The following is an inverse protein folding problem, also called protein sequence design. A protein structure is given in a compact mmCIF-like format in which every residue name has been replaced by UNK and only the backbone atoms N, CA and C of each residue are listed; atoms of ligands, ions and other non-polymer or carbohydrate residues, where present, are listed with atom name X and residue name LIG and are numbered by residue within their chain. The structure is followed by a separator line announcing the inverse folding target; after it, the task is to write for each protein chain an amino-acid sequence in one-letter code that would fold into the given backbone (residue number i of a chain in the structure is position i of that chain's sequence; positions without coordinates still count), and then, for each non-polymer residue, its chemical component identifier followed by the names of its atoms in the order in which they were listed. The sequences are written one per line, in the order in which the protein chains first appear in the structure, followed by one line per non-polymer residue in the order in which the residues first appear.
data_IF_092881693553
#
_entry.id   IF_092881693553
#
_cell.length_a   1.000
_cell.length_b   1.000
_cell.length_c   1.000
_cell.angle_alpha   90.00
_cell.angle_beta   90.00
_cell.angle_gamma   90.00
#
_symmetry.space_group_name_H-M   'P 1'
#
loop_
_entity.id
_entity.type
_entity.pdbx_description
1 polymer ?
#
# COMPACT_ATOMS: atom_id res chain seq x y z
N UNK A 1 -21.07 3.30 36.46
CA UNK A 1 -20.20 2.44 36.41
C UNK A 1 -20.04 1.64 35.40
N UNK A 2 -19.71 2.15 34.27
CA UNK A 2 -19.72 1.62 32.85
C UNK A 2 -18.83 0.50 33.22
N UNK A 3 -18.96 -1.00 33.19
CA UNK A 3 -17.68 -1.99 33.29
C UNK A 3 -16.48 -1.60 32.54
N UNK A 4 -15.43 -1.81 32.68
CA UNK A 4 -14.33 -1.51 31.82
C UNK A 4 -14.50 -2.67 30.59
N UNK A 5 -15.09 -3.06 30.75
CA UNK A 5 -15.48 -4.63 29.71
C UNK A 5 -16.04 -3.49 27.98
N UNK A 6 -16.59 -2.54 28.35
CA UNK A 6 -17.15 -1.95 27.32
C UNK A 6 -16.22 -1.13 26.45
N UNK A 7 -15.26 -0.92 27.27
CA UNK A 7 -14.05 -0.11 26.41
C UNK A 7 -13.26 -0.55 25.71
N UNK A 8 -12.56 -1.75 26.31
CA UNK A 8 -12.23 -3.09 25.70
C UNK A 8 -12.66 -3.67 24.81
N UNK A 9 -14.17 -3.02 24.62
CA UNK A 9 -14.63 -3.96 23.21
C UNK A 9 -14.51 -3.27 22.05
N UNK A 10 -14.81 -2.17 22.47
CA UNK A 10 -14.80 -1.01 21.04
C UNK A 10 -13.11 -0.80 20.80
N UNK A 11 -11.84 -1.43 21.92
CA UNK A 11 -10.56 -1.10 21.60
C UNK A 11 -10.58 -1.94 20.47
N UNK A 12 -10.86 -3.56 20.85
CA UNK A 12 -11.07 -4.74 20.26
C UNK A 12 -11.11 -4.76 18.55
N UNK A 13 -12.28 -4.29 18.74
CA UNK A 13 -13.26 -3.52 17.19
C UNK A 13 -12.31 -3.21 16.92
N UNK A 14 -11.98 -1.64 17.27
CA UNK A 14 -11.14 -0.80 16.05
C UNK A 14 -9.99 -1.36 15.87
N UNK A 15 -9.70 -2.69 16.59
CA UNK A 15 -8.19 -3.41 16.14
C UNK A 15 -8.56 -4.09 14.47
N UNK A 16 -9.82 -5.20 15.05
CA UNK A 16 -9.91 -5.74 13.71
C UNK A 16 -10.57 -5.37 12.49
N UNK A 17 -10.82 -4.10 12.57
CA UNK A 17 -10.81 -3.08 11.24
C UNK A 17 -9.70 -3.22 10.66
N UNK A 18 -8.35 -3.15 10.98
CA UNK A 18 -7.22 -3.36 10.20
C UNK A 18 -7.15 -4.62 10.12
N UNK A 19 -6.89 -5.73 10.13
CA UNK A 19 -6.90 -7.16 10.12
C UNK A 19 -7.26 -7.37 8.40
N UNK A 20 -7.95 -6.83 8.24
CA UNK A 20 -8.59 -7.22 6.66
C UNK A 20 -7.37 -6.59 5.79
N UNK A 21 -6.70 -5.63 5.88
CA UNK A 21 -5.99 -4.69 5.21
C UNK A 21 -3.98 -5.47 5.28
N UNK A 22 -3.80 -6.00 3.86
CA UNK A 22 -3.04 -6.62 3.73
C UNK A 22 -1.95 -5.66 4.56
N UNK A 23 -0.91 -6.03 5.46
CA UNK A 23 0.23 -5.49 5.94
C UNK A 23 1.63 -4.94 5.06
N UNK A 24 1.61 -3.73 4.74
CA UNK A 24 3.19 -3.06 4.52
C UNK A 24 4.40 -3.81 4.92
N UNK A 25 4.93 -4.48 4.19
CA UNK A 25 6.80 -4.89 4.35
C UNK A 25 7.56 -3.74 3.88
N UNK A 26 7.33 -3.16 2.50
CA UNK A 26 8.12 -2.13 2.06
C UNK A 26 7.57 -1.26 1.52
N UNK A 27 8.15 0.46 1.23
CA UNK A 27 8.01 0.90 -0.42
C UNK A 27 9.21 1.65 -1.13
N UNK A 28 9.18 1.36 -2.33
CA UNK A 28 10.39 1.13 -3.20
C UNK A 28 9.74 3.09 -4.44
N UNK A 29 10.41 3.28 -4.14
CA UNK A 29 10.86 4.44 -5.08
C UNK A 29 11.37 4.01 -5.93
N UNK A 30 10.59 3.68 -7.33
CA UNK A 30 11.57 2.54 -8.62
C UNK A 30 11.07 3.77 -9.57
N UNK A 31 11.97 3.08 -10.96
CA UNK A 31 11.23 3.46 -12.45
C UNK A 31 10.57 2.41 -12.93
N UNK A 32 9.78 2.67 -13.98
CA UNK A 32 9.12 1.86 -14.63
C UNK A 32 8.98 0.21 -15.08
N UNK A 33 10.53 0.49 -15.41
CA UNK A 33 11.34 -1.20 -15.79
C UNK A 33 11.72 -1.64 -14.37
N UNK A 34 12.12 -1.10 -13.70
CA UNK A 34 12.26 -1.71 -11.99
C UNK A 34 11.00 -1.87 -11.20
N UNK A 35 10.12 -1.22 -11.28
CA UNK A 35 8.84 -1.83 -10.72
C UNK A 35 7.99 -3.20 -11.10
N UNK A 36 8.28 -3.32 -12.56
CA UNK A 36 7.68 -4.46 -13.65
C UNK A 36 8.40 -5.47 -12.93
N UNK A 37 9.67 -5.77 -12.56
CA UNK A 37 10.86 -6.47 -12.24
C UNK A 37 10.36 -7.54 -10.57
N UNK A 38 9.91 -6.04 -9.85
CA UNK A 38 9.57 -6.00 -8.43
C UNK A 38 8.46 -6.39 -8.57
N UNK A 39 7.27 -6.34 -9.54
CA UNK A 39 5.91 -6.71 -9.09
C UNK A 39 5.89 -8.60 -9.80
N UNK A 40 6.96 -8.68 -10.40
CA UNK A 40 7.20 -9.83 -11.21
C UNK A 40 7.59 -10.88 -9.49
N UNK A 41 8.59 -10.28 -9.19
CA UNK A 41 9.52 -11.09 -7.75
C UNK A 41 8.12 -11.43 -6.90
N UNK A 42 7.45 -10.43 -6.26
CA UNK A 42 6.44 -9.95 -5.41
C UNK A 42 5.90 -11.49 -6.12
N UNK A 43 4.96 -11.40 -7.19
CA UNK A 43 4.31 -12.48 -7.26
C UNK A 43 4.71 -13.91 -7.52
N UNK A 44 6.22 -14.07 -7.70
CA UNK A 44 6.78 -15.31 -6.90
C UNK A 44 6.90 -16.04 -5.84
N UNK A 45 6.64 -14.89 -5.10
CA UNK A 45 6.86 -14.67 -3.61
C UNK A 45 5.71 -15.47 -2.91
N UNK A 46 4.37 -14.72 -3.22
CA UNK A 46 3.42 -14.81 -2.95
C UNK A 46 2.51 -13.62 -2.44
N UNK A 47 3.86 -12.57 -2.36
CA UNK A 47 3.42 -11.25 -1.63
C UNK A 47 2.25 -10.48 -2.77
N UNK A 48 1.78 -9.57 -1.99
CA UNK A 48 1.30 -8.64 -2.35
C UNK A 48 1.54 -7.48 -3.14
N UNK A 49 0.72 -6.70 -4.00
CA UNK A 49 1.69 -5.01 -4.58
C UNK A 49 0.56 -4.10 -4.31
N UNK A 50 0.94 -2.95 -4.09
CA UNK A 50 -0.21 -1.76 -4.20
C UNK A 50 1.18 -0.94 -5.43
N UNK A 51 0.65 -0.34 -6.27
CA UNK A 51 1.41 0.55 -7.42
C UNK A 51 0.34 1.64 -7.41
N UNK A 52 1.66 2.81 -7.12
CA UNK A 52 1.31 4.03 -6.96
C UNK A 52 1.64 4.81 -8.20
N UNK A 53 1.25 5.81 -9.71
CA UNK A 53 1.77 6.30 -10.00
C UNK A 53 1.22 7.56 -9.68
N UNK A 54 2.39 8.95 -9.95
CA UNK A 54 2.07 10.21 -10.26
C UNK A 54 3.12 11.09 -11.55
N UNK A 55 2.58 11.96 -11.73
CA UNK A 55 3.55 12.78 -12.45
C UNK A 55 3.17 13.79 -11.44
N UNK A 56 5.06 14.42 -11.47
CA UNK A 56 5.25 15.32 -10.42
C UNK A 56 5.76 16.67 -11.79
N UNK A 57 5.45 17.93 -12.05
CA UNK A 57 5.99 19.10 -13.10
C UNK A 57 7.18 19.26 -12.40
N UNK A 58 8.11 19.88 -12.97
CA UNK A 58 9.15 20.15 -12.78
C UNK A 58 8.77 21.48 -12.37
N UNK A 59 9.62 21.99 -11.20
CA UNK A 59 9.83 23.65 -10.75
C UNK A 59 10.81 24.43 -11.34
N UNK A 60 11.38 23.99 -12.03
CA UNK A 60 12.73 24.81 -13.08
C UNK A 60 12.11 24.85 -14.68
N UNK A 61 11.37 23.94 -14.90
CA UNK A 61 10.85 23.79 -16.22
C UNK A 61 9.24 23.61 -16.51
N UNK A 62 8.92 24.46 -16.93
CA UNK A 62 7.29 24.69 -16.99
C UNK A 62 6.83 23.62 -18.09
N UNK A 63 7.53 23.68 -19.02
CA UNK A 63 7.17 22.43 -20.21
C UNK A 63 7.62 20.58 -19.93
N UNK A 64 8.02 20.21 -19.05
CA UNK A 64 8.89 19.15 -18.27
C UNK A 64 8.33 18.82 -17.12
N UNK A 65 7.54 17.34 -16.26
CA UNK A 65 7.55 16.65 -15.55
C UNK A 65 8.01 14.87 -15.43
N UNK A 66 8.43 14.83 -14.68
CA UNK A 66 8.53 13.43 -13.98
C UNK A 66 7.55 12.60 -13.69
N UNK A 67 7.57 11.37 -14.60
CA UNK A 67 6.59 10.27 -13.65
C UNK A 67 7.31 9.41 -12.56
N UNK A 68 6.45 9.40 -11.59
CA UNK A 68 6.98 8.53 -9.98
C UNK A 68 6.24 7.37 -10.06
N UNK A 69 6.94 6.49 -9.78
CA UNK A 69 6.16 4.94 -9.19
C UNK A 69 6.49 4.84 -7.84
N UNK A 70 5.17 4.80 -6.87
CA UNK A 70 5.64 4.30 -5.47
C UNK A 70 5.48 2.53 -5.57
N UNK A 71 5.63 1.23 -5.19
CA UNK A 71 5.46 0.04 -5.03
C UNK A 71 5.69 -0.24 -3.81
N UNK A 72 4.48 -0.33 -3.00
CA UNK A 72 4.50 -0.82 -2.00
C UNK A 72 4.60 -2.67 -2.18
N UNK A 73 4.82 -3.27 -1.20
CA UNK A 73 5.20 -4.50 -0.69
C UNK A 73 4.30 -4.58 0.13
N UNK A 74 3.55 -5.89 0.23
CA UNK A 74 2.14 -5.97 0.92
C UNK A 74 2.32 -7.60 1.37
N UNK A 75 2.66 -8.05 2.87
CA UNK A 75 2.11 -9.14 3.23
C UNK A 75 1.37 -10.28 2.54
N UNK A 76 -0.08 -9.88 1.84
CA UNK A 76 -0.72 -10.66 1.07
C UNK A 76 -1.39 -9.98 0.25
N UNK A 77 -1.83 -10.14 -1.37
CA UNK A 77 -2.16 -9.55 -2.15
C UNK A 77 -3.64 -8.96 -1.95
N UNK A 78 -3.69 -7.25 -2.58
CA UNK A 78 -5.03 -6.49 -1.55
C UNK A 78 -6.25 -6.75 -2.30
N UNK A 79 -6.99 -7.09 -1.35
CA UNK A 79 -8.41 -7.70 -1.88
C UNK A 79 -9.12 -6.38 -1.87
N UNK A 80 -10.04 -6.45 -3.06
CA UNK A 80 -11.01 -5.17 -3.66
C UNK A 80 -11.94 -5.88 -3.55
N UNK A 81 -12.84 -4.99 -2.69
CA UNK A 81 -14.38 -5.30 -2.40
C UNK A 81 -15.10 -4.79 -3.86
N UNK A 82 -15.68 -5.85 -4.58
CA UNK A 82 -16.59 -5.88 -5.77
C UNK A 82 -17.75 -5.08 -5.27
N UNK A 83 -17.83 -4.21 -5.60
CA UNK A 83 -19.08 -3.03 -5.80
C UNK A 83 -20.37 -3.19 -6.38
#
# INVERSE_FOLDING_TARGET
MTTDEGVELDQLLEIEEYEDEPRLIATHLCGPEEALEMVKAAQLLGLGVRLTNRIRPDEDDAESATEEWLLDILETPPVVDED
#
